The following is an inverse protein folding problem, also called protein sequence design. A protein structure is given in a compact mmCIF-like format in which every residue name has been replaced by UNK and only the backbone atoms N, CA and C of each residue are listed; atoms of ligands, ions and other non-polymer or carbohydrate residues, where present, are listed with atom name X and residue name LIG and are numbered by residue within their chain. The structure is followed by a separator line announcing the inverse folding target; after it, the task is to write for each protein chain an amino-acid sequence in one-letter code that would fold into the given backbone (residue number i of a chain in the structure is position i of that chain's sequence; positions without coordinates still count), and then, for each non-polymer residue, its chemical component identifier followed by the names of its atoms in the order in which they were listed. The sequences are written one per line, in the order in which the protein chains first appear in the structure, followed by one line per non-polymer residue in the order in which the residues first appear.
data_IF_101428230640
#
_entry.id   IF_101428230640
#
_cell.length_a   1.000
_cell.length_b   1.000
_cell.length_c   1.000
_cell.angle_alpha   90.00
_cell.angle_beta   90.00
_cell.angle_gamma   90.00
#
_symmetry.space_group_name_H-M   'P 1'
#
loop_
_entity.id
_entity.type
_entity.pdbx_description
1 polymer ?
#
# COMPACT_ATOMS: atom_id res chain seq x y z
N UNK A 1 -13.44 24.47 -8.04
CA UNK A 1 -13.24 23.15 -7.99
C UNK A 1 -13.83 21.89 -7.03
N UNK A 2 -14.50 21.22 -7.21
CA UNK A 2 -15.02 20.24 -6.23
C UNK A 2 -14.37 19.14 -5.90
N UNK A 3 -14.93 18.60 -3.93
CA UNK A 3 -14.28 17.41 -4.08
C UNK A 3 -14.93 16.19 -4.40
N UNK A 4 -13.99 15.30 -4.28
CA UNK A 4 -14.39 14.54 -4.97
C UNK A 4 -14.01 12.83 -4.00
N UNK A 5 -14.83 12.16 -4.35
CA UNK A 5 -14.51 10.70 -2.95
C UNK A 5 -13.32 10.25 -3.44
N UNK A 6 -12.21 10.11 -4.13
CA UNK A 6 -10.59 10.01 -3.97
C UNK A 6 -10.04 10.72 -3.70
N UNK A 7 -10.68 12.35 -3.12
CA UNK A 7 -9.78 13.30 -2.58
C UNK A 7 -9.81 13.17 -0.96
N UNK A 8 -11.09 12.44 -0.60
CA UNK A 8 -11.26 11.69 0.89
C UNK A 8 -10.68 10.69 1.17
N UNK A 9 -10.34 9.90 0.21
CA UNK A 9 -9.55 8.59 0.25
C UNK A 9 -8.51 8.61 0.46
N UNK A 10 -8.00 9.32 -0.46
CA UNK A 10 -6.76 9.62 -0.24
C UNK A 10 -6.06 10.48 0.52
N UNK A 11 -6.99 11.43 0.86
CA UNK A 11 -6.54 12.01 2.06
C UNK A 11 -6.55 11.78 3.53
N UNK A 12 -7.13 10.50 3.36
CA UNK A 12 -7.07 9.78 4.80
C UNK A 12 -5.48 9.06 4.95
N UNK A 13 -4.74 8.49 3.75
CA UNK A 13 -3.61 8.04 3.72
C UNK A 13 -2.49 9.09 4.24
N UNK A 14 -2.85 10.58 2.90
CA UNK A 14 -1.95 11.34 3.58
C UNK A 14 -2.03 12.29 4.85
N UNK A 15 -2.84 12.17 5.12
CA UNK A 15 -3.23 13.08 6.43
C UNK A 15 -2.30 12.36 7.95
N UNK A 16 -2.49 10.72 7.63
CA UNK A 16 -1.91 10.15 8.67
C UNK A 16 0.18 10.19 8.33
N UNK A 17 0.40 9.69 6.77
CA UNK A 17 1.62 10.34 6.57
C UNK A 17 2.15 11.12 7.33
N UNK A 18 1.56 12.68 6.99
CA UNK A 18 1.85 14.12 7.44
C UNK A 18 2.07 14.43 8.90
N UNK A 19 1.12 13.55 9.37
CA UNK A 19 0.91 13.54 10.87
C UNK A 19 2.22 12.91 11.54
N UNK A 20 2.90 11.96 10.75
CA UNK A 20 3.85 11.24 11.22
C UNK A 20 5.41 11.48 11.67
N UNK A 21 5.87 11.40 12.78
CA UNK A 21 7.07 12.35 12.92
C UNK A 21 8.73 12.19 12.25
N UNK A 22 8.45 10.98 11.77
CA UNK A 22 9.75 10.83 10.45
C UNK A 22 9.30 11.66 9.14
N UNK A 23 7.96 12.22 9.20
CA UNK A 23 7.53 12.85 7.88
C UNK A 23 8.43 14.15 7.81
N UNK A 24 8.74 14.66 6.30
CA UNK A 24 9.72 15.05 5.92
C UNK A 24 9.04 16.30 4.39
N UNK A 25 8.76 14.73 3.68
CA UNK A 25 8.01 15.69 2.20
C UNK A 25 6.99 14.90 1.73
N UNK A 26 6.27 15.67 1.02
CA UNK A 26 5.45 14.55 -0.23
C UNK A 26 5.48 15.09 -1.42
N UNK A 27 6.08 14.39 -2.49
CA UNK A 27 5.10 14.43 -4.17
C UNK A 27 4.58 13.78 -4.51
N UNK A 28 4.17 14.18 -5.83
CA UNK A 28 4.20 13.17 -7.09
C UNK A 28 5.00 12.50 -7.76
N UNK A 29 4.88 11.00 -8.06
CA UNK A 29 5.81 10.93 -8.77
C UNK A 29 5.54 11.37 -10.46
N UNK A 30 4.17 10.89 -10.80
CA UNK A 30 4.24 10.95 -12.09
C UNK A 30 2.35 11.87 -12.24
N UNK A 31 1.64 11.37 -12.89
CA UNK A 31 0.50 11.97 -13.15
C UNK A 31 -0.82 10.49 -13.08
N UNK A 32 0.01 9.41 -12.57
CA UNK A 32 -0.97 8.45 -12.05
C UNK A 32 -1.47 8.69 -10.97
N UNK A 33 -2.78 8.49 -10.56
CA UNK A 33 -3.32 8.80 -9.44
C UNK A 33 -3.14 8.01 -8.34
N UNK A 34 -2.49 8.33 -7.23
CA UNK A 34 -2.22 7.78 -5.71
C UNK A 34 -0.73 7.09 -6.06
N UNK A 35 0.32 7.09 -7.06
CA UNK A 35 0.98 7.56 -7.10
C UNK A 35 1.89 8.71 -6.44
N UNK A 36 2.92 8.37 -5.24
CA UNK A 36 3.84 9.46 -4.63
C UNK A 36 4.85 8.65 -4.08
N UNK A 37 5.75 9.73 -3.94
CA UNK A 37 7.59 9.69 -3.22
C UNK A 37 6.78 10.41 -1.84
N UNK A 38 6.99 9.86 -0.69
CA UNK A 38 7.22 10.26 0.82
C UNK A 38 8.42 10.00 0.66
N UNK A 39 9.00 11.49 1.17
CA UNK A 39 10.54 11.76 1.79
C UNK A 39 11.36 11.71 0.36
N UNK A 40 12.21 10.78 0.24
CA UNK A 40 12.98 10.84 -0.92
C UNK A 40 13.04 8.88 -1.56
N UNK A 41 12.80 8.51 -0.56
CA UNK A 41 12.95 7.15 -0.98
C UNK A 41 11.97 6.17 -0.85
N UNK A 42 10.59 6.34 -0.27
CA UNK A 42 9.20 6.24 -0.20
C UNK A 42 8.37 5.81 -1.34
N UNK A 43 8.31 4.98 -1.92
CA UNK A 43 7.00 5.21 -3.57
C UNK A 43 6.14 4.56 -3.02
N UNK A 44 4.59 5.15 -2.96
CA UNK A 44 3.49 4.27 -2.38
C UNK A 44 2.17 4.34 -3.75
N UNK A 45 1.71 3.49 -3.76
CA UNK A 45 0.63 3.33 -4.67
C UNK A 45 -0.64 2.75 -3.71
N UNK A 46 -1.48 4.46 -3.60
CA UNK A 46 -2.55 4.73 -3.15
C UNK A 46 -3.81 4.03 -3.69
N UNK A 47 -4.67 2.96 -3.50
CA UNK A 47 -5.52 2.41 -4.16
C UNK A 47 -6.82 2.61 -3.35
N UNK A 48 -8.22 2.85 -3.76
CA UNK A 48 -9.09 2.67 -2.49
C UNK A 48 -10.51 1.99 -3.11
N UNK A 49 -11.56 1.51 -2.09
CA UNK A 49 -12.30 0.92 -2.67
C UNK A 49 -13.69 1.41 -1.26
N UNK A 50 -14.68 1.93 -1.86
CA UNK A 50 -15.74 2.48 -1.12
C UNK A 50 -16.94 1.80 -0.22
N UNK A 51 -16.43 0.21 -0.88
CA UNK A 51 -17.12 -0.65 -0.01
C UNK A 51 -17.43 -0.49 1.70
N UNK A 52 -18.55 -0.17 1.92
CA UNK A 52 -18.51 -0.37 3.81
C UNK A 52 -17.99 -1.49 4.69
N UNK A 53 -18.25 -2.73 3.80
CA UNK A 53 -17.27 -4.01 4.84
C UNK A 53 -16.54 -5.13 4.05
N UNK A 54 -15.91 -5.92 4.68
CA UNK A 54 -14.76 -6.65 3.92
C UNK A 54 -16.14 -7.80 3.17
N UNK A 55 -15.44 -8.44 2.29
CA UNK A 55 -13.84 -8.40 1.65
C UNK A 55 -14.14 -7.48 0.35
N UNK A 56 -13.08 -6.20 0.45
CA UNK A 56 -12.11 -5.48 -0.71
C UNK A 56 -11.51 -6.24 -1.63
N UNK A 57 -12.13 -5.83 -3.00
CA UNK A 57 -11.35 -6.85 -4.17
C UNK A 57 -10.48 -6.02 -5.17
N UNK A 58 -9.02 -5.40 -4.87
CA UNK A 58 -8.49 -4.54 -5.58
C UNK A 58 -7.59 -5.01 -6.85
N UNK A 59 -8.06 -4.15 -7.99
CA UNK A 59 -8.17 -5.18 -9.19
C UNK A 59 -7.21 -4.42 -10.04
N UNK A 60 -5.76 -5.09 -10.26
CA UNK A 60 -4.59 -4.18 -10.74
C UNK A 60 -4.03 -4.29 -12.47
N UNK A 61 -4.31 -3.36 -12.96
CA UNK A 61 -4.14 -4.11 -14.47
C UNK A 61 -2.91 -3.59 -15.25
N UNK A 62 -2.58 -4.28 -16.10
CA UNK A 62 -1.03 -3.84 -16.97
C UNK A 62 -0.22 -2.67 -16.85
N UNK A 63 -1.06 -1.83 -16.89
CA UNK A 63 -0.30 -0.32 -16.80
C UNK A 63 -0.04 0.11 -15.22
N UNK A 64 -1.14 -0.12 -14.34
CA UNK A 64 -0.62 -0.43 -12.88
C UNK A 64 0.78 -1.19 -12.39
N UNK A 65 0.44 -2.55 -12.83
CA UNK A 65 1.68 -3.49 -12.49
C UNK A 65 3.32 -3.17 -13.29
N UNK A 66 3.22 -2.37 -14.49
CA UNK A 66 4.37 -1.52 -15.19
C UNK A 66 4.36 -0.77 -14.17
N UNK A 67 3.89 0.21 -13.80
CA UNK A 67 4.30 1.41 -12.97
C UNK A 67 5.17 0.63 -11.77
N UNK A 68 4.63 -0.24 -11.02
CA UNK A 68 4.73 -0.99 -10.07
C UNK A 68 6.01 -1.52 -10.15
N UNK A 69 6.21 -2.22 -11.19
CA UNK A 69 7.52 -2.80 -11.79
C UNK A 69 8.98 -1.85 -12.14
N UNK A 70 8.31 -1.19 -12.24
CA UNK A 70 9.69 -0.13 -12.25
C UNK A 70 9.77 1.05 -11.51
N UNK A 71 8.91 0.98 -10.33
CA UNK A 71 9.58 1.34 -9.13
C UNK A 71 10.29 -0.08 -8.21
N UNK A 72 9.74 -0.54 -8.29
CA UNK A 72 10.91 -1.95 -7.95
C UNK A 72 11.76 -2.23 -8.12
N UNK A 73 12.67 -1.70 -9.43
CA UNK A 73 13.78 -1.53 -9.98
C UNK A 73 14.48 -0.75 -9.45
N UNK A 74 13.86 0.79 -8.47
CA UNK A 74 14.56 1.77 -8.37
C UNK A 74 15.28 1.15 -6.82
N UNK A 75 16.28 1.92 -6.60
CA UNK A 75 16.54 2.37 -4.86
C UNK A 75 15.56 2.47 -3.85
N UNK A 76 14.31 2.13 -4.05
CA UNK A 76 13.53 2.90 -3.29
C UNK A 76 12.46 1.81 -2.46
N UNK A 77 11.63 1.85 -1.47
CA UNK A 77 10.96 1.31 -0.72
C UNK A 77 9.96 1.38 -1.56
N UNK A 78 9.19 0.67 -2.08
CA UNK A 78 7.55 0.57 -2.83
C UNK A 78 6.80 -0.30 -1.68
N UNK A 79 5.34 0.70 -1.87
CA UNK A 79 4.34 -0.15 -0.81
C UNK A 79 3.32 0.16 -1.36
N UNK A 80 1.94 -0.75 -1.16
CA UNK A 80 0.41 -0.61 -1.72
C UNK A 80 0.04 -0.08 -0.35
N UNK A 81 -0.56 0.96 -0.91
CA UNK A 81 -1.63 1.38 0.64
C UNK A 81 -3.02 0.84 0.05
N UNK A 82 -3.53 0.26 0.24
CA UNK A 82 -4.99 -0.09 -0.33
C UNK A 82 -5.95 0.29 0.83
N UNK A 83 -6.79 1.00 0.87
CA UNK A 83 -8.43 1.83 1.38
C UNK A 83 -9.40 1.07 1.46
N UNK A 84 -9.82 0.79 2.83
CA UNK A 84 -10.49 -0.40 2.90
C UNK A 84 -11.61 0.41 3.32
N UNK A 85 -12.56 0.91 2.67
CA UNK A 85 -13.74 1.80 3.19
C UNK A 85 -13.54 3.09 4.02
N UNK A 86 -13.91 3.05 4.98
CA UNK A 86 -13.71 4.17 6.01
C UNK A 86 -13.06 3.20 7.15
N UNK A 87 -12.77 2.09 6.95
CA UNK A 87 -12.33 0.81 7.79
C UNK A 87 -11.13 0.93 8.50
N UNK A 88 -9.77 0.90 7.48
CA UNK A 88 -8.80 0.65 7.37
C UNK A 88 -7.86 1.29 6.34
N UNK A 89 -6.64 1.17 6.70
CA UNK A 89 -5.88 1.19 5.47
C UNK A 89 -4.81 0.01 5.57
N UNK A 90 -5.10 -1.18 4.16
CA UNK A 90 -3.59 -2.12 4.64
C UNK A 90 -2.67 -1.83 3.11
N UNK A 91 -1.28 -1.61 3.95
CA UNK A 91 -0.40 -1.18 3.88
C UNK A 91 0.87 -2.57 3.92
N UNK A 92 1.00 -2.46 2.34
CA UNK A 92 1.61 -4.28 1.91
C UNK A 92 3.21 -3.07 1.39
N UNK A 93 4.63 -4.15 2.00
CA UNK A 93 5.34 -3.97 1.55
C UNK A 93 5.88 -4.78 0.28
N UNK A 94 7.18 -4.65 -0.47
CA UNK A 94 7.50 -5.10 -1.81
C UNK A 94 7.84 -7.05 -1.29
N UNK A 95 7.70 -7.79 -0.01
CA UNK A 95 7.99 -9.13 0.12
C UNK A 95 6.76 -9.22 0.57
N UNK A 96 5.48 -8.55 1.24
CA UNK A 96 4.14 -8.79 1.18
C UNK A 96 3.51 -9.14 -0.44
N UNK A 97 3.67 -7.82 -0.92
CA UNK A 97 2.81 -8.10 -2.39
C UNK A 97 2.92 -9.17 -3.53
N UNK A 98 4.85 -8.78 -3.16
CA UNK A 98 5.48 -9.98 -4.74
C UNK A 98 4.83 -11.29 -4.54
N UNK A 99 4.65 -11.96 -3.02
CA UNK A 99 4.01 -12.94 -3.08
C UNK A 99 2.19 -13.14 -3.06
N UNK A 100 1.61 -11.87 -3.26
CA UNK A 100 0.09 -11.78 -3.79
C UNK A 100 -0.07 -11.94 -5.09
N UNK A 101 0.52 -10.97 -5.91
CA UNK A 101 0.43 -11.13 -7.49
C UNK A 101 1.64 -10.84 -8.21
N UNK A 102 1.39 -11.44 -9.20
CA UNK A 102 2.98 -11.28 -10.24
C UNK A 102 2.70 -10.08 -11.24
N UNK A 103 3.62 -8.89 -10.54
CA UNK A 103 3.85 -7.60 -11.28
C UNK A 103 4.61 -7.53 -12.89
N UNK A 104 5.06 -8.96 -13.04
CA UNK A 104 5.32 -8.39 -14.41
C UNK A 104 4.29 -9.02 -15.65
N UNK A 105 2.99 -9.58 -14.50
CA UNK A 105 1.97 -10.07 -15.40
C UNK A 105 1.57 -9.21 -16.40
N UNK A 106 1.11 -9.37 -18.13
CA UNK A 106 0.35 -8.48 -18.56
C UNK A 106 -1.65 -8.88 -18.24
N UNK A 107 -1.78 -9.64 -17.59
CA UNK A 107 -2.96 -9.94 -17.09
C UNK A 107 -3.24 -9.49 -15.76
N UNK A 108 -4.77 -9.30 -15.64
CA UNK A 108 -5.00 -8.58 -14.63
C UNK A 108 -5.41 -9.18 -13.15
N UNK A 109 -3.60 -9.02 -12.29
CA UNK A 109 -3.83 -9.61 -10.85
C UNK A 109 -4.96 -8.65 -9.67
N UNK A 110 -5.35 -9.63 -8.52
CA UNK A 110 -6.13 -9.34 -7.41
C UNK A 110 -5.48 -9.14 -6.57
N UNK A 111 -5.67 -8.30 -5.56
CA UNK A 111 -5.59 -8.52 -4.03
C UNK A 111 -6.57 -8.24 -2.89
N UNK A 112 -7.32 -9.09 -2.56
CA UNK A 112 -8.76 -9.12 -1.33
C UNK A 112 -8.13 -8.86 -0.24
N UNK A 113 -8.36 -7.98 0.48
CA UNK A 113 -8.44 -7.72 1.89
C UNK A 113 -9.95 -8.13 2.69
N UNK A 114 -9.59 -8.74 3.85
CA UNK A 114 -10.70 -9.22 4.04
C UNK A 114 -10.53 -8.96 6.05
N UNK A 115 -11.38 -8.16 6.55
CA UNK A 115 -11.73 -8.03 8.03
C UNK A 115 -12.94 -8.82 8.51
N UNK A 116 -12.56 -10.06 9.76
CA UNK A 116 -13.29 -10.71 10.52
C UNK A 116 -13.14 -9.61 11.36
N UNK A 117 -14.69 -9.87 12.20
CA UNK A 117 -15.10 -9.28 13.08
C UNK A 117 -14.46 -8.82 14.63
N UNK A 118 -13.64 -7.93 14.44
CA UNK A 118 -12.48 -7.50 15.71
C UNK A 118 -11.22 -8.06 15.85
N UNK A 119 -10.79 -8.69 14.19
CA UNK A 119 -9.85 -8.90 13.88
C UNK A 119 -8.53 -8.38 12.98
N UNK A 120 -7.73 -9.15 12.76
CA UNK A 120 -6.76 -8.24 11.85
C UNK A 120 -6.90 -8.53 10.22
N UNK A 121 -6.65 -7.78 9.92
CA UNK A 121 -6.80 -7.93 8.21
C UNK A 121 -5.84 -8.83 7.86
N UNK A 122 -6.62 -9.83 6.91
CA UNK A 122 -6.33 -11.19 5.72
C UNK A 122 -5.97 -10.81 5.09
N UNK A 123 -5.01 -11.13 4.34
CA UNK A 123 -4.35 -10.27 2.75
C UNK A 123 -4.38 -11.95 2.06
N UNK A 124 -5.24 -12.03 0.37
CA UNK A 124 -4.94 -13.29 -0.22
C UNK A 124 -4.90 -11.92 -1.73
N UNK A 125 -4.11 -12.97 -2.76
CA UNK A 125 -4.27 -12.72 -4.33
C UNK A 125 -4.08 -13.50 -5.57
N UNK A 126 -3.51 -13.02 -6.24
CA UNK A 126 -3.66 -13.92 -7.60
C UNK A 126 -2.53 -14.67 -7.60
N UNK A 127 -1.60 -15.03 -6.67
CA UNK A 127 -0.59 -16.01 -6.20
C UNK A 127 -0.41 -16.92 -4.92
N UNK A 128 -1.52 -16.44 -4.13
CA UNK A 128 -1.36 -17.08 -2.66
C UNK A 128 -2.01 -16.39 -1.80
N UNK A 129 -2.13 -15.87 -0.40
CA UNK A 129 -2.27 -15.53 0.40
C UNK A 129 -1.23 -15.31 1.22
N UNK A 130 -1.26 -14.32 2.33
CA UNK A 130 0.03 -13.77 3.53
C UNK A 130 -0.36 -15.03 4.49
N UNK A 131 0.89 -15.84 4.95
CA UNK A 131 0.89 -16.21 6.40
C UNK A 131 0.12 -15.63 7.40
N UNK A 132 0.92 -14.52 7.69
CA UNK A 132 0.89 -13.34 9.12
C UNK A 132 -0.65 -12.48 8.72
N UNK A 133 -1.37 -11.89 9.46
CA UNK A 133 -1.79 -11.19 9.54
C UNK A 133 -1.61 -9.66 9.12
N UNK A 134 -2.57 -8.79 8.93
CA UNK A 134 -1.72 -7.25 9.05
C UNK A 134 -2.45 -6.90 9.67
N UNK A 135 -1.99 -5.70 10.74
CA UNK A 135 -2.69 -5.13 12.07
C UNK A 135 -3.08 -3.65 11.18
N UNK A 136 -4.18 -3.40 11.49
CA UNK A 136 -5.07 -1.66 11.56
C UNK A 136 -3.91 -0.53 11.65
N UNK A 137 -3.52 -1.22 12.90
CA UNK A 137 -2.03 0.56 13.50
C UNK A 137 -0.77 -0.19 12.89
N UNK A 138 -0.81 -1.03 11.94
CA UNK A 138 0.57 -1.05 11.21
C UNK A 138 1.01 0.39 10.31
N UNK A 139 0.20 0.65 9.66
CA UNK A 139 0.38 2.13 8.87
C UNK A 139 -0.27 3.63 9.84
N UNK A 140 0.31 4.76 9.79
CA UNK A 140 1.65 4.70 8.51
C UNK A 140 3.34 4.03 9.13
N UNK A 141 3.42 3.90 10.41
CA UNK A 141 5.01 3.59 10.68
C UNK A 141 5.30 2.51 9.95
N UNK A 142 4.45 1.62 9.35
CA UNK A 142 5.28 0.53 8.29
C UNK A 142 6.26 1.45 7.34
N UNK A 143 5.45 2.45 6.73
CA UNK A 143 6.30 3.01 5.56
C UNK A 143 7.33 3.75 6.27
N UNK A 144 7.73 4.24 7.37
CA UNK A 144 8.48 4.71 7.75
C UNK A 144 9.96 3.77 8.71
N UNK A 145 9.79 2.08 8.80
CA UNK A 145 10.06 1.50 9.22
C UNK A 145 11.28 1.31 7.66
N UNK A 146 12.70 1.32 8.82
CA UNK A 146 13.47 1.15 7.68
C UNK A 146 13.84 -0.38 7.28
N UNK A 147 13.96 -1.35 6.29
CA UNK A 147 13.96 -3.02 6.25
C UNK A 147 15.41 -2.68 6.43
N UNK A 148 16.36 -1.90 7.11
CA UNK A 148 17.48 -2.48 7.52
C UNK A 148 17.83 -2.25 9.25
N UNK A 149 17.15 -2.15 10.02
CA UNK A 149 17.10 -2.54 11.35
C UNK A 149 17.12 -4.20 11.87
N UNK A 150 16.92 -5.04 10.55
CA UNK A 150 17.73 -6.29 10.88
C UNK A 150 18.77 -7.15 11.26
N UNK A 151 20.01 -5.78 10.28
CA UNK A 151 21.49 -6.61 10.65
C UNK A 151 22.60 -6.20 11.41
N UNK A 152 22.17 -5.07 12.45
CA UNK A 152 23.37 -4.86 13.42
C UNK A 152 22.93 -5.05 14.75
N UNK A 153 23.01 -6.36 15.40
CA UNK A 153 23.12 -6.56 16.57
C UNK A 153 23.66 -8.27 16.77
N UNK A 154 25.04 -7.84 16.49
CA UNK A 154 26.22 -9.22 16.64
C UNK A 154 27.19 -8.25 16.86
N UNK A 155 28.07 -7.44 18.06
CA UNK A 155 29.12 -7.42 18.33
C UNK A 155 29.22 -7.43 19.79
#
# INVERSE_FOLDING_TARGET
MKIQTQHLYHGSVLTQITEHHSFKALNKVDDIYGHYLVNHDTRLFVKYLTKEASPWNFQFHGNELEAIRNDIQAPVHVFLCLVCGEETICALDYQEFSNLIDVTSTERQVINVEVPPSGSMHVSGSLGELEQTIRHNSFPEKIFTNADEGAEVAK
#
